data_IF_934800574758
#
_entry.id   IF_934800574758
#
_cell.length_a   1.000
_cell.length_b   1.000
_cell.length_c   1.000
_cell.angle_alpha   90.00
_cell.angle_beta   90.00
_cell.angle_gamma   90.00
#
_symmetry.space_group_name_H-M   'P 1'
#
loop_
_entity.id
_entity.type
_entity.pdbx_description
1 polymer ?
#
# COMPACT_ATOMS: atom_id res chain seq x y z
N UNK A 1 -13.29 -12.43 8.56
CA UNK A 1 -13.03 -12.89 9.49
C UNK A 1 -12.99 -13.99 9.56
N UNK A 2 -11.91 -15.29 9.47
CA UNK A 2 -12.38 -16.71 9.32
C UNK A 2 -12.54 -17.03 10.65
N UNK A 3 -13.57 -17.97 11.25
CA UNK A 3 -13.76 -18.40 12.36
C UNK A 3 -12.61 -18.59 13.02
N UNK A 4 -11.20 -18.95 12.78
CA UNK A 4 -10.22 -19.93 12.95
C UNK A 4 -8.61 -19.57 13.47
N UNK A 5 -8.79 -17.45 13.33
CA UNK A 5 -7.11 -17.30 13.77
C UNK A 5 -7.01 -17.40 15.22
N UNK A 6 -6.25 -17.71 15.52
CA UNK A 6 -5.46 -17.76 16.41
C UNK A 6 -4.98 -16.27 16.99
N UNK A 7 -4.83 -16.66 18.48
CA UNK A 7 -4.68 -15.44 19.33
C UNK A 7 -3.78 -14.06 18.22
N UNK A 8 -2.09 -14.86 18.08
CA UNK A 8 -1.01 -14.66 17.65
C UNK A 8 -1.62 -13.91 16.44
N UNK A 9 -2.63 -14.32 15.58
CA UNK A 9 -2.52 -13.91 14.18
C UNK A 9 -3.33 -12.45 14.40
N UNK A 10 -4.33 -12.73 15.24
CA UNK A 10 -4.90 -11.78 15.38
C UNK A 10 -4.15 -10.63 16.15
N UNK A 11 -3.42 -10.46 17.03
CA UNK A 11 -2.50 -10.07 17.45
C UNK A 11 -1.79 -9.22 16.84
N UNK A 12 -1.16 -9.85 15.59
CA UNK A 12 -0.76 -9.67 14.57
C UNK A 12 -1.09 -8.17 13.85
N UNK A 13 -2.36 -8.91 13.10
CA UNK A 13 -3.02 -8.06 12.70
C UNK A 13 -3.47 -6.77 13.08
N UNK A 14 -4.23 -7.11 14.51
CA UNK A 14 -4.36 -5.75 15.30
C UNK A 14 -3.24 -4.64 15.18
N UNK A 15 -2.46 -5.09 14.81
CA UNK A 15 -1.02 -4.11 15.01
C UNK A 15 -1.11 -3.49 13.62
N UNK A 16 -1.04 -4.19 12.35
CA UNK A 16 -0.72 -3.34 11.11
C UNK A 16 -2.34 -2.99 10.65
N UNK A 17 -3.41 -3.14 11.42
CA UNK A 17 -4.53 -2.61 11.51
C UNK A 17 -4.25 -0.93 11.85
N UNK A 18 -4.06 -0.91 13.11
CA UNK A 18 -3.57 0.52 14.06
C UNK A 18 -2.66 1.40 13.53
N UNK A 19 -1.49 0.76 12.56
CA UNK A 19 -0.59 0.97 11.84
C UNK A 19 -1.23 1.96 10.90
N UNK A 20 -1.97 1.24 9.55
CA UNK A 20 -2.55 1.64 8.65
C UNK A 20 -3.93 2.87 8.85
N UNK A 21 -4.43 2.45 10.28
CA UNK A 21 -5.58 3.51 10.46
C UNK A 21 -4.61 4.91 10.92
N UNK A 22 -3.25 5.02 11.58
CA UNK A 22 -2.55 6.07 12.07
C UNK A 22 -2.50 6.79 10.69
N UNK A 23 -2.23 6.34 9.70
CA UNK A 23 -1.45 6.64 8.62
C UNK A 23 -2.58 7.12 7.70
N UNK A 24 -3.82 6.75 7.45
CA UNK A 24 -5.57 7.13 6.74
C UNK A 24 -5.90 8.32 7.63
N UNK A 25 -5.36 8.40 9.30
CA UNK A 25 -5.32 9.57 10.11
C UNK A 25 -4.29 10.56 9.69
N UNK A 26 -3.63 10.85 9.43
CA UNK A 26 -2.54 11.56 8.68
C UNK A 26 -1.60 12.14 9.96
N UNK A 27 -2.23 11.23 11.06
CA UNK A 27 -1.40 11.66 12.07
C UNK A 27 -0.16 10.75 12.21
N UNK A 28 1.36 11.92 12.14
CA UNK A 28 2.61 11.84 12.21
C UNK A 28 2.87 10.92 13.13
N UNK A 29 2.22 11.46 14.40
CA UNK A 29 2.99 11.24 15.77
C UNK A 29 2.64 9.88 15.63
N UNK A 30 1.81 9.48 15.83
CA UNK A 30 0.16 8.13 15.88
C UNK A 30 1.52 7.32 15.36
N UNK A 31 1.71 7.14 13.87
CA UNK A 31 1.85 6.46 12.97
C UNK A 31 3.42 6.26 13.14
N UNK A 32 4.39 7.61 13.61
CA UNK A 32 5.61 7.12 13.86
C UNK A 32 6.11 6.33 15.37
N UNK A 33 5.10 6.35 15.94
CA UNK A 33 4.68 5.67 17.81
C UNK A 33 4.35 3.99 17.52
N UNK A 34 3.81 3.68 16.38
CA UNK A 34 4.01 2.32 15.85
C UNK A 34 4.83 1.63 15.33
N UNK A 35 6.07 2.56 14.65
CA UNK A 35 7.08 1.62 14.40
C UNK A 35 8.30 2.04 15.28
N UNK A 36 9.09 0.67 14.88
CA UNK A 36 10.28 0.74 15.95
C UNK A 36 11.33 1.74 15.71
N UNK A 37 12.58 1.96 16.79
CA UNK A 37 13.39 3.27 16.43
C UNK A 37 14.48 3.36 15.11
N UNK A 38 14.18 1.91 14.49
CA UNK A 38 15.26 2.36 13.26
C UNK A 38 14.13 0.99 12.38
N UNK A 39 13.10 1.71 11.53
CA UNK A 39 12.62 1.37 10.46
C UNK A 39 12.55 1.73 9.45
N UNK A 40 12.17 0.94 8.56
CA UNK A 40 12.34 1.70 6.60
C UNK A 40 11.09 1.28 6.04
N UNK A 41 10.76 2.15 5.20
CA UNK A 41 9.49 2.09 4.18
C UNK A 41 9.94 2.29 2.57
N UNK A 42 9.99 1.44 2.04
CA UNK A 42 10.09 1.04 0.49
C UNK A 42 9.21 0.78 -0.37
N UNK A 43 8.64 2.03 -1.06
CA UNK A 43 8.23 1.65 -2.13
C UNK A 43 8.57 1.24 -3.55
N UNK A 44 8.59 -0.36 -3.79
CA UNK A 44 9.71 -0.95 -4.68
C UNK A 44 9.58 -0.29 -5.83
N UNK A 45 8.61 0.05 -6.60
CA UNK A 45 8.53 0.59 -7.74
C UNK A 45 9.33 1.37 -8.57
N UNK A 46 9.58 2.73 -7.56
CA UNK A 46 10.09 3.50 -7.83
C UNK A 46 10.99 4.22 -6.83
N UNK A 47 11.11 3.57 -5.40
CA UNK A 47 12.41 4.05 -4.44
C UNK A 47 11.62 4.50 -3.48
N UNK A 48 10.45 5.18 -3.74
CA UNK A 48 9.60 6.22 -2.33
C UNK A 48 9.85 5.72 -1.23
N UNK A 49 10.50 6.59 -0.32
CA UNK A 49 10.04 5.78 1.46
C UNK A 49 11.39 6.69 2.11
N UNK A 50 11.70 6.17 3.09
CA UNK A 50 12.96 6.22 3.77
C UNK A 50 13.70 5.16 4.81
N UNK A 51 14.72 5.52 5.40
CA UNK A 51 15.55 4.24 6.01
C UNK A 51 15.15 5.34 7.31
N UNK A 52 15.79 3.72 8.39
CA UNK A 52 15.62 4.82 9.84
C UNK A 52 14.82 5.67 10.04
N UNK A 53 14.13 5.82 11.58
CA UNK A 53 13.33 7.09 12.37
C UNK A 53 13.23 8.19 11.55
N UNK A 54 14.55 8.88 11.10
CA UNK A 54 14.01 10.38 10.87
C UNK A 54 13.65 10.04 9.40
N UNK A 55 14.30 9.52 8.64
CA UNK A 55 13.72 9.44 7.24
C UNK A 55 12.91 8.76 7.28
N UNK A 56 11.86 8.01 8.09
CA UNK A 56 10.70 7.61 7.44
C UNK A 56 9.94 8.28 7.91
N UNK A 57 9.84 9.07 9.09
CA UNK A 57 9.19 10.22 9.77
C UNK A 57 9.36 11.70 8.76
N UNK A 58 10.20 11.80 8.50
CA UNK A 58 10.28 12.72 7.36
C UNK A 58 9.37 12.25 5.59
N UNK A 59 9.59 10.99 5.35
CA UNK A 59 8.88 10.64 3.89
C UNK A 59 6.98 10.65 4.67
N UNK A 60 7.04 10.39 5.53
CA UNK A 60 5.42 10.30 6.26
C UNK A 60 4.83 12.08 6.28
N UNK A 61 5.90 12.66 6.48
CA UNK A 61 5.37 14.45 7.18
C UNK A 61 5.05 15.11 5.65
N UNK A 62 6.30 14.38 4.71
CA UNK A 62 6.06 15.16 3.11
C UNK A 62 4.91 14.61 1.96
N UNK A 63 4.59 13.32 2.10
CA UNK A 63 4.10 12.48 1.25
C UNK A 63 2.82 11.92 2.09
N UNK A 64 2.42 11.66 3.33
CA UNK A 64 1.62 11.15 3.84
C UNK A 64 0.15 11.94 4.20
N UNK A 65 0.83 12.62 5.02
CA UNK A 65 -0.29 14.28 6.01
C UNK A 65 -0.74 14.46 4.97
N UNK A 66 -1.98 14.16 4.74
CA UNK A 66 -3.40 14.78 3.86
C UNK A 66 -3.03 14.54 2.29
N UNK A 67 -2.01 13.60 2.17
CA UNK A 67 -1.83 13.33 0.26
C UNK A 67 -1.93 11.91 -0.09
N UNK A 68 -2.00 10.58 1.01
CA UNK A 68 -1.94 9.45 0.29
C UNK A 68 -2.91 8.80 -0.36
N UNK A 69 -3.88 9.51 -0.51
CA UNK A 69 -5.05 8.78 -1.23
C UNK A 69 -6.00 9.69 -1.19
N UNK A 70 -6.54 9.66 -2.75
CA UNK A 70 -8.07 10.50 -2.75
C UNK A 70 -8.68 10.24 -2.11
N UNK A 71 -10.39 11.11 -2.24
CA UNK A 71 -11.28 10.82 -0.96
C UNK A 71 -12.09 9.27 -1.94
N UNK A 72 -11.86 8.80 -2.89
CA UNK A 72 -12.62 7.85 -3.85
C UNK A 72 -12.19 6.57 -3.41
N UNK A 73 -10.75 6.75 -2.65
CA UNK A 73 -10.09 5.00 -2.69
C UNK A 73 -10.97 4.18 -1.99
N UNK A 74 -10.57 3.19 -2.68
CA UNK A 74 -11.27 1.94 -2.13
C UNK A 74 -9.92 0.97 -1.93
N UNK A 75 -10.39 0.01 -1.02
CA UNK A 75 -9.14 -1.07 -0.49
C UNK A 75 -10.33 -2.39 -0.64
N UNK A 76 -9.84 -3.38 -1.30
CA UNK A 76 -10.09 -4.67 -2.08
C UNK A 76 -9.07 -5.50 -1.21
N UNK A 77 -9.23 -6.08 0.05
CA UNK A 77 -8.50 -7.14 0.52
C UNK A 77 -8.33 -8.51 -0.07
N UNK A 78 -7.16 -9.02 -0.96
CA UNK A 78 -7.55 -10.28 -1.91
C UNK A 78 -7.25 -11.42 -0.80
N UNK A 79 -5.77 -11.20 -0.05
CA UNK A 79 -5.12 -12.44 1.29
C UNK A 79 -4.63 -11.61 2.06
N UNK A 80 -4.38 -12.53 3.00
CA UNK A 80 -3.56 -12.10 3.74
C UNK A 80 -2.63 -13.11 4.55
N UNK A 81 -1.51 -13.16 4.69
CA UNK A 81 -0.85 -14.24 5.20
C UNK A 81 -0.01 -14.00 6.35
N UNK A 82 -0.13 -14.23 7.43
CA UNK A 82 0.55 -14.55 8.49
C UNK A 82 1.53 -15.03 8.76
N UNK A 83 3.04 -14.32 8.93
CA UNK A 83 3.89 -15.27 9.05
C UNK A 83 4.24 -14.89 10.78
N UNK A 84 5.59 -15.36 11.25
CA UNK A 84 6.05 -15.68 12.56
C UNK A 84 6.54 -14.09 13.17
N UNK A 85 6.98 -13.34 12.16
CA UNK A 85 7.25 -12.03 12.58
C UNK A 85 7.28 -10.94 10.84
N UNK A 86 5.93 -11.05 10.33
CA UNK A 86 5.47 -10.33 8.98
C UNK A 86 4.45 -11.11 8.65
N UNK A 87 3.41 -9.71 8.12
CA UNK A 87 2.65 -10.08 7.55
C UNK A 87 2.24 -9.51 6.08
N UNK A 88 2.19 -10.62 5.09
CA UNK A 88 2.02 -10.03 3.69
C UNK A 88 0.61 -9.66 3.43
N UNK A 89 0.02 -8.52 2.87
CA UNK A 89 -1.28 -8.56 2.37
C UNK A 89 -0.94 -8.09 0.84
N UNK A 90 -1.97 -9.10 0.26
CA UNK A 90 -2.13 -8.70 -0.91
C UNK A 90 -3.85 -7.53 -1.15
N UNK A 91 -3.34 -6.87 -2.14
CA UNK A 91 -4.81 -6.24 -2.37
C UNK A 91 -5.28 -5.75 -3.15
N UNK A 92 -6.28 -4.77 -3.79
CA UNK A 92 -6.53 -4.38 -4.71
C UNK A 92 -7.09 -2.97 -4.63
N UNK A 93 -6.05 -2.08 -4.69
CA UNK A 93 -6.93 -0.50 -4.71
C UNK A 93 -7.49 -0.01 -5.93
N UNK A 94 -8.57 0.69 -5.56
CA UNK A 94 -8.85 1.98 -6.79
C UNK A 94 -9.50 3.23 -6.47
N UNK A 95 -9.26 4.18 -7.25
CA UNK A 95 -9.47 5.22 -7.23
C UNK A 95 -9.39 6.14 -8.12
N UNK A 96 -9.62 7.52 -8.42
CA UNK A 96 -9.53 8.60 -9.16
C UNK A 96 -8.23 9.87 -8.99
N UNK A 97 -7.50 10.07 -9.80
CA UNK A 97 -6.04 10.72 -9.68
C UNK A 97 -7.10 12.05 -9.36
N UNK A 98 -7.37 12.46 -8.78
CA UNK A 98 -7.96 13.72 -8.44
C UNK A 98 -6.59 14.67 -7.74
N UNK A 99 -5.88 14.19 -7.16
CA UNK A 99 -4.63 14.87 -6.33
C UNK A 99 -3.39 14.21 -6.41
N UNK A 100 -1.79 15.11 -6.23
CA UNK A 100 -0.79 14.49 -6.45
C UNK A 100 -0.86 13.34 -5.47
N UNK A 101 -0.41 11.91 -5.64
CA UNK A 101 -0.47 10.90 -4.89
C UNK A 101 1.40 10.38 -5.11
N UNK A 102 2.42 10.81 -4.40
CA UNK A 102 3.30 10.89 -4.31
C UNK A 102 4.50 10.16 -4.43
N UNK A 103 3.21 9.11 -3.73
CA UNK A 103 4.60 7.42 -3.21
C UNK A 103 3.70 6.80 -4.73
N UNK A 104 2.82 6.75 -5.91
CA UNK A 104 2.57 5.89 -6.34
C UNK A 104 3.07 6.83 -7.61
N UNK A 105 3.22 8.10 -7.85
CA UNK A 105 3.48 8.87 -8.92
C UNK A 105 3.73 10.15 -8.89
N UNK A 106 5.12 9.93 -8.15
CA UNK A 106 5.87 11.27 -7.81
C UNK A 106 6.13 11.99 -8.62
N UNK A 107 5.55 13.36 -8.78
CA UNK A 107 5.68 14.53 -9.41
C UNK A 107 4.87 14.45 -11.00
N UNK A 108 3.76 13.95 -10.67
CA UNK A 108 2.98 13.63 -11.78
C UNK A 108 1.70 14.61 -11.52
N UNK A 109 0.94 15.60 -11.71
CA UNK A 109 -0.08 16.23 -11.89
C UNK A 109 -1.58 15.48 -12.17
N UNK A 110 -2.33 15.57 -10.74
CA UNK A 110 -3.93 15.02 -10.75
C UNK A 110 -4.27 14.59 -12.27
N UNK A 111 -4.46 13.54 -13.11
CA UNK A 111 -4.75 13.55 -14.63
C UNK A 111 -6.06 13.11 -14.77
N UNK A 112 -7.09 13.07 -13.45
CA UNK A 112 -8.33 12.80 -13.76
C UNK A 112 -8.77 11.20 -13.70
N UNK A 113 -7.67 10.74 -14.03
CA UNK A 113 -8.23 9.08 -14.77
C UNK A 113 -8.65 8.32 -13.68
N UNK A 114 -9.00 7.13 -13.80
CA UNK A 114 -9.34 5.92 -12.87
C UNK A 114 -7.89 5.41 -12.94
N UNK A 115 -7.47 4.91 -11.69
CA UNK A 115 -6.38 4.03 -11.12
C UNK A 115 -7.07 2.83 -10.62
N UNK A 116 -6.94 1.29 -11.25
CA UNK A 116 -7.16 0.08 -10.50
C UNK A 116 -5.65 -0.68 -10.43
N UNK A 117 -5.25 -0.96 -9.30
CA UNK A 117 -3.80 -1.71 -9.30
C UNK A 117 -3.63 -2.94 -7.79
N UNK A 118 -3.25 -3.63 -8.42
CA UNK A 118 -2.70 -4.97 -7.32
C UNK A 118 -1.51 -4.05 -6.55
N UNK A 119 -1.46 -4.56 -5.25
CA UNK A 119 -0.61 -3.79 -4.43
C UNK A 119 -0.27 -5.08 -3.45
N UNK A 120 0.65 -5.16 -3.15
CA UNK A 120 1.46 -6.50 -2.06
C UNK A 120 1.80 -5.18 -0.79
N UNK A 121 1.56 -5.32 0.35
CA UNK A 121 2.46 -4.75 1.37
C UNK A 121 2.66 -6.03 1.96
N UNK A 122 3.80 -5.68 2.05
CA UNK A 122 4.94 -6.56 3.61
C UNK A 122 5.43 -5.92 4.49
N UNK A 123 4.90 -6.31 5.84
CA UNK A 123 4.94 -5.83 6.45
C UNK A 123 5.60 -6.68 7.81
N UNK A 124 7.03 -6.08 8.72
CA UNK A 124 7.59 -7.05 9.95
C UNK A 124 6.95 -6.23 10.71
N UNK A 125 6.80 -7.25 11.48
CA UNK A 125 6.13 -6.59 12.85
C UNK A 125 7.59 -7.49 14.22
N UNK A 126 8.15 -6.86 14.86
CA UNK A 126 8.92 -6.96 16.03
C UNK A 126 8.43 -6.17 17.55
N UNK A 127 8.32 -6.97 18.42
CA UNK A 127 8.12 -6.54 20.05
C UNK A 127 6.96 -5.62 19.60
N UNK A 128 5.59 -6.10 18.84
CA UNK A 128 4.18 -5.20 19.08
C UNK A 128 4.44 -3.94 18.07
N UNK A 129 5.65 -3.73 16.94
CA UNK A 129 5.66 -2.35 16.25
C UNK A 129 6.38 -2.91 15.13
N UNK A 130 5.56 -2.23 14.15
CA UNK A 130 6.38 -2.20 12.81
C UNK A 130 7.83 -1.69 12.65
N UNK A 131 8.45 -2.91 12.05
CA UNK A 131 9.72 -2.52 12.09
C UNK A 131 9.88 -2.39 10.17
N UNK A 132 8.94 -2.43 9.50
CA UNK A 132 9.25 -2.25 7.85
C UNK A 132 8.08 -2.79 6.90
N UNK A 133 7.94 -1.69 5.95
CA UNK A 133 7.23 -2.05 5.36
C UNK A 133 7.53 -2.11 3.47
N UNK A 134 6.94 -2.86 2.81
CA UNK A 134 7.93 -3.31 1.46
C UNK A 134 6.56 -3.55 0.73
N UNK A 135 6.28 -2.31 -0.39
CA UNK A 135 5.34 -2.24 -1.13
C UNK A 135 5.40 -2.49 -2.16
N UNK A 136 4.96 -3.69 -3.15
CA UNK A 136 4.99 -3.62 -4.46
C UNK A 136 3.70 -3.67 -5.35
N UNK A 137 3.89 -2.93 -6.37
CA UNK A 137 3.16 -3.09 -7.33
C UNK A 137 3.24 -3.11 -9.13
N UNK A 138 2.72 -2.97 -10.01
CA UNK A 138 3.04 -2.57 -11.22
C UNK A 138 3.39 -1.35 -11.60
N UNK A 139 4.15 -0.36 -11.91
CA UNK A 139 3.86 0.59 -12.11
C UNK A 139 3.90 0.88 -13.41
N UNK A 140 4.32 0.26 -14.64
CA UNK A 140 4.12 -0.13 -16.25
C UNK A 140 2.59 -0.01 -16.06
N UNK A 141 1.84 -0.76 -15.53
CA UNK A 141 0.06 -0.50 -15.49
C UNK A 141 -0.47 0.50 -14.61
N UNK A 142 0.47 1.46 -14.16
CA UNK A 142 -0.22 2.71 -13.30
C UNK A 142 0.37 3.89 -14.92
N UNK A 143 1.52 3.45 -15.62
CA UNK A 143 1.78 4.48 -16.66
C UNK A 143 0.96 4.46 -17.81
N UNK A 144 0.70 3.11 -17.93
CA UNK A 144 -0.53 2.67 -19.07
C UNK A 144 -2.05 3.30 -18.48
N UNK A 145 -2.39 3.54 -17.37
CA UNK A 145 -3.93 3.66 -17.23
C UNK A 145 -3.81 5.48 -16.84
N UNK A 146 -2.77 5.86 -16.91
CA UNK A 146 -2.83 7.57 -16.79
C UNK A 146 -2.37 8.13 -17.81
N UNK A 147 -1.61 7.27 -18.98
CA UNK A 147 -1.36 7.42 -20.47
C UNK A 147 -0.09 7.95 -20.84
N UNK A 148 0.69 8.02 -19.77
CA UNK A 148 2.05 8.23 -19.77
C UNK A 148 3.06 6.95 -20.31
N UNK A 149 2.45 5.64 -20.47
CA UNK A 149 3.03 4.35 -21.15
C UNK A 149 2.15 4.02 -22.07
N UNK A 150 2.53 4.35 -23.71
CA UNK A 150 1.87 3.16 -24.66
C UNK A 150 1.96 2.02 -24.61
N UNK A 151 1.08 1.49 -24.05
CA UNK A 151 0.88 -0.01 -24.77
C UNK A 151 1.48 -1.22 -26.17
N UNK A 152 1.15 -0.32 -27.05
CA UNK A 152 1.30 -0.84 -28.17
C UNK A 152 2.71 -1.26 -28.26
N UNK A 153 2.17 -2.87 -28.83
CA UNK A 153 4.00 -3.71 -28.74
C UNK A 153 4.59 -4.33 -27.69
N UNK A 154 4.45 -4.06 -25.98
CA UNK A 154 4.80 -3.88 -24.53
C UNK A 154 3.93 -5.14 -24.60
N UNK A 155 4.15 -6.21 -23.42
CA UNK A 155 3.69 -7.23 -22.73
C UNK A 155 3.38 -6.64 -21.21
N UNK A 156 2.28 -5.18 -21.33
CA UNK A 156 2.00 -4.85 -20.30
C UNK A 156 0.46 -4.36 -20.86
N UNK A 157 -0.23 -4.32 -18.95
CA UNK A 157 -2.06 -4.34 -19.01
C UNK A 157 -2.26 -3.11 -18.64
N UNK A 158 -3.65 -2.44 -18.14
CA UNK A 158 -3.79 -1.68 -17.39
C UNK A 158 -4.28 -2.47 -16.08
N UNK A 159 -5.55 -1.80 -16.43
CA UNK A 159 -6.44 -2.09 -15.19
C UNK A 159 -6.90 -3.70 -15.09
N UNK A 160 -6.54 -4.65 -16.21
CA UNK A 160 -7.56 -5.80 -16.41
C UNK A 160 -6.60 -6.74 -15.99
N UNK A 161 -5.14 -6.59 -14.78
CA UNK A 161 -4.79 -7.34 -14.26
C UNK A 161 -5.81 -7.21 -12.85
N UNK A 162 -5.83 -6.69 -12.25
CA UNK A 162 -6.43 -6.24 -11.19
C UNK A 162 -7.97 -6.31 -11.53
N UNK A 163 -8.37 -6.54 -12.34
CA UNK A 163 -9.89 -6.98 -12.72
C UNK A 163 -10.01 -8.25 -13.05
N UNK A 164 -9.21 -9.11 -13.39
CA UNK A 164 -9.00 -10.40 -13.45
C UNK A 164 -8.41 -11.04 -11.99
N UNK A 165 -7.81 -10.66 -11.11
CA UNK A 165 -7.46 -11.22 -9.84
C UNK A 165 -8.54 -10.97 -8.71
N UNK A 166 -9.78 -9.55 -9.02
CA UNK A 166 -11.36 -9.10 -8.30
C UNK A 166 -11.73 -10.62 -8.81
N UNK A 167 -12.16 -10.81 -9.85
CA UNK A 167 -12.69 -12.02 -10.60
C UNK A 167 -12.45 -13.42 -9.34
N UNK A 168 -11.22 -13.37 -9.68
CA UNK A 168 -10.60 -14.77 -9.28
C UNK A 168 -10.71 -14.91 -7.81
N UNK A 169 -10.56 -13.86 -6.90
CA UNK A 169 -10.80 -13.74 -5.31
C UNK A 169 -12.35 -13.95 -5.22
N UNK A 170 -13.18 -13.66 -5.67
CA UNK A 170 -14.25 -13.88 -5.43
C UNK A 170 -15.66 -15.17 -5.94
N UNK A 171 -14.39 -15.94 -6.29
CA UNK A 171 -14.85 -17.28 -6.45
C UNK A 171 -14.32 -18.16 -5.69
N UNK A 172 -13.49 -17.76 -4.56
CA UNK A 172 -12.68 -18.26 -3.73
C UNK A 172 -13.78 -18.49 -1.95
N UNK A 173 -14.69 -17.67 -2.77
CA UNK A 173 -15.55 -17.41 -0.99
C UNK A 173 -17.05 -17.50 -1.25
#
# INVERSE_FOLDING_TARGET
MEENATIFEQEMLSILEKHVEAEMLGNLDLTMATMTDNPHLLNVANMMGGDDYDGVKKFYNDHLVGKFFPPDVEFNRISLTIGTNQIVEELVINFTHTRMVEWLLPNIEPTNKKIKICLVVIAGIKDKKITHEHIYWDQASVLVQIGLLDPKGLPVVGSQSADKLLTLSKELL
#
